data_IF_835015922243
#
_entry.id   IF_835015922243
#
_cell.length_a   1.000
_cell.length_b   1.000
_cell.length_c   1.000
_cell.angle_alpha   90.00
_cell.angle_beta   90.00
_cell.angle_gamma   90.00
#
_symmetry.space_group_name_H-M   'P 1'
#
loop_
_entity.id
_entity.type
_entity.pdbx_description
1 polymer ?
#
# COMPACT_ATOMS: atom_id res chain seq x y z
N UNK A 1 -4.15 20.96 21.90
CA UNK A 1 -3.20 19.89 21.98
C UNK A 1 -3.25 18.77 21.80
N UNK A 2 -3.25 17.56 20.90
CA UNK A 2 -3.91 16.31 21.11
C UNK A 2 -3.27 15.64 21.60
N UNK A 3 -3.39 14.91 22.62
CA UNK A 3 -2.70 13.63 23.35
C UNK A 3 -3.27 12.23 22.77
N UNK A 4 -1.83 11.79 22.37
CA UNK A 4 -2.34 9.88 22.03
C UNK A 4 -2.24 9.20 23.28
N UNK A 5 -3.40 8.26 22.94
CA UNK A 5 -3.56 6.97 24.39
C UNK A 5 -2.23 6.72 23.89
N UNK A 6 -2.00 5.94 25.40
CA UNK A 6 -1.04 4.29 25.03
C UNK A 6 -1.52 3.14 23.90
N UNK A 7 -2.58 2.77 24.10
CA UNK A 7 -3.16 2.32 23.54
C UNK A 7 -3.36 2.22 22.32
N UNK A 8 -3.48 3.73 21.50
CA UNK A 8 -3.38 4.33 20.36
C UNK A 8 -2.12 4.40 19.66
N UNK A 9 -0.60 4.30 21.04
CA UNK A 9 0.46 4.73 20.54
C UNK A 9 0.90 2.81 19.77
N UNK A 10 0.15 2.16 20.84
CA UNK A 10 0.57 0.72 20.15
C UNK A 10 0.01 0.70 18.99
N UNK A 11 -1.35 0.71 18.56
CA UNK A 11 -2.18 0.39 17.23
C UNK A 11 -1.20 1.04 16.21
N UNK A 12 -0.98 2.59 16.60
CA UNK A 12 0.14 3.10 15.32
C UNK A 12 1.51 2.32 15.27
N UNK A 13 2.32 2.07 16.03
CA UNK A 13 3.46 1.20 16.09
C UNK A 13 3.23 0.01 15.37
N UNK A 14 1.96 -1.18 15.34
CA UNK A 14 1.97 -2.31 14.62
C UNK A 14 1.66 -1.76 13.05
N UNK A 15 0.97 -0.77 12.74
CA UNK A 15 0.75 -0.01 11.69
C UNK A 15 1.91 0.38 10.91
N UNK A 16 2.74 1.20 11.14
CA UNK A 16 3.87 2.35 10.51
C UNK A 16 5.33 1.81 11.04
N UNK A 17 5.35 0.66 12.32
CA UNK A 17 6.30 0.17 12.59
C UNK A 17 7.20 0.84 13.50
N UNK A 18 8.53 0.77 13.97
CA UNK A 18 8.95 1.46 15.05
C UNK A 18 10.05 2.94 14.48
N UNK A 19 10.25 3.18 13.29
CA UNK A 19 10.47 4.48 12.59
C UNK A 19 9.42 5.28 12.56
N UNK A 20 9.74 6.15 13.21
CA UNK A 20 8.91 7.69 13.48
C UNK A 20 9.14 8.44 12.29
N UNK A 21 9.82 8.71 11.77
CA UNK A 21 10.27 9.25 10.26
C UNK A 21 8.90 8.90 9.54
N UNK A 22 8.92 7.81 8.68
CA UNK A 22 7.84 7.34 8.40
C UNK A 22 6.47 7.90 8.68
N UNK A 23 5.86 7.91 9.77
CA UNK A 23 4.71 8.09 10.52
C UNK A 23 3.77 9.65 10.05
N UNK A 24 2.68 9.32 9.59
CA UNK A 24 2.04 10.93 9.87
C UNK A 24 2.47 12.23 10.49
N UNK A 25 2.59 13.70 10.06
CA UNK A 25 2.97 14.76 11.00
C UNK A 25 2.30 14.88 12.09
N UNK A 26 0.76 14.34 12.14
CA UNK A 26 -0.17 14.71 13.45
C UNK A 26 0.57 13.63 14.48
N UNK A 27 0.39 12.45 14.34
CA UNK A 27 1.03 10.70 14.90
C UNK A 27 2.04 11.18 15.06
N UNK A 28 2.81 11.00 14.50
CA UNK A 28 4.45 11.46 15.10
C UNK A 28 4.65 12.44 16.20
N UNK A 29 4.59 14.07 15.86
CA UNK A 29 4.13 14.82 17.09
C UNK A 29 3.42 14.33 18.54
N UNK A 30 2.51 13.29 18.35
CA UNK A 30 1.41 12.99 19.45
C UNK A 30 2.37 11.77 20.03
N UNK A 31 3.07 11.30 19.62
CA UNK A 31 4.17 9.88 19.55
C UNK A 31 5.50 10.32 20.39
N UNK A 32 5.98 11.67 19.94
CA UNK A 32 7.11 11.88 21.11
C UNK A 32 6.83 12.78 21.87
N UNK A 33 5.63 13.66 21.97
CA UNK A 33 5.00 13.87 22.88
C UNK A 33 4.75 12.67 24.07
N UNK A 34 4.46 11.84 23.76
CA UNK A 34 3.72 10.58 24.63
C UNK A 34 5.24 9.87 25.49
N UNK A 35 5.99 9.72 24.17
CA UNK A 35 7.39 9.19 24.60
C UNK A 35 8.56 10.36 25.51
N UNK A 36 8.10 11.77 25.40
CA UNK A 36 9.25 12.17 26.62
C UNK A 36 8.27 12.29 27.95
N UNK A 37 7.32 11.45 28.16
CA UNK A 37 6.45 11.73 29.42
C UNK A 37 6.19 10.33 29.91
N UNK A 38 6.32 8.84 29.29
CA UNK A 38 6.03 7.35 29.22
C UNK A 38 6.95 6.71 29.34
N UNK A 39 7.19 6.33 30.19
CA UNK A 39 8.35 4.96 30.41
C UNK A 39 7.73 4.29 29.65
N UNK A 40 6.59 3.27 30.08
CA UNK A 40 5.99 2.32 29.05
C UNK A 40 5.88 2.53 27.69
N UNK A 41 5.59 3.88 26.72
CA UNK A 41 5.67 4.10 25.71
C UNK A 41 6.82 3.63 25.11
N UNK A 42 8.13 3.89 25.98
CA UNK A 42 9.33 3.82 25.41
C UNK A 42 9.39 2.25 25.43
N UNK A 43 9.32 1.60 26.56
CA UNK A 43 9.50 0.47 26.59
C UNK A 43 8.75 -0.62 24.86
N UNK A 44 7.30 -0.05 24.51
CA UNK A 44 6.82 -0.18 23.79
C UNK A 44 7.52 -0.61 22.21
N UNK A 45 8.50 1.02 22.09
CA UNK A 45 8.67 1.49 21.20
C UNK A 45 9.98 0.32 20.89
N UNK A 46 11.03 -0.04 22.40
CA UNK A 46 12.54 -0.59 22.06
C UNK A 46 11.39 -1.89 22.17
N UNK A 47 11.01 -2.64 22.26
CA UNK A 47 10.11 -3.71 22.08
C UNK A 47 9.92 -3.99 20.35
N UNK A 48 9.46 -3.00 19.63
CA UNK A 48 9.19 -2.90 18.37
C UNK A 48 9.96 -2.72 17.82
N UNK A 49 11.61 -2.00 18.05
CA UNK A 49 12.75 -2.02 17.33
C UNK A 49 13.54 -3.53 17.57
N UNK A 50 13.46 -4.22 18.70
CA UNK A 50 13.65 -5.81 18.72
C UNK A 50 13.62 -6.53 17.69
N UNK A 51 12.14 -6.30 17.80
CA UNK A 51 11.16 -6.89 16.64
C UNK A 51 12.17 -7.19 15.36
N UNK A 52 12.09 -5.36 14.95
CA UNK A 52 12.49 -5.59 13.59
C UNK A 52 13.83 -5.76 13.13
N UNK A 53 14.40 -5.21 14.60
CA UNK A 53 16.21 -5.64 14.74
C UNK A 53 16.18 -7.27 14.13
N UNK A 54 15.59 -8.38 15.12
CA UNK A 54 15.59 -9.51 14.82
C UNK A 54 15.04 -9.79 13.13
N UNK A 55 14.21 -9.61 12.35
CA UNK A 55 13.52 -9.82 10.98
C UNK A 55 14.95 -9.51 10.38
N UNK A 56 15.60 -8.11 10.51
CA UNK A 56 16.65 -7.33 9.34
C UNK A 56 18.03 -8.35 9.67
N UNK A 57 18.08 -8.95 10.63
CA UNK A 57 19.16 -9.70 11.31
C UNK A 57 19.28 -10.96 10.51
N UNK A 58 17.65 -11.62 10.15
CA UNK A 58 17.74 -12.78 9.51
C UNK A 58 18.08 -12.57 8.30
N UNK A 59 19.34 -13.16 7.75
CA UNK A 59 19.94 -13.63 6.88
C UNK A 59 19.38 -15.02 6.01
N UNK A 60 19.25 -15.43 4.91
CA UNK A 60 18.77 -16.21 3.67
C UNK A 60 19.76 -16.72 3.32
N UNK A 61 19.95 -17.81 2.82
CA UNK A 61 20.85 -18.20 1.85
C UNK A 61 20.43 -17.96 0.13
N UNK A 62 21.50 -17.41 -0.13
CA UNK A 62 21.38 -16.86 -1.59
C UNK A 62 20.97 -18.20 -2.26
N UNK A 63 19.76 -17.59 -3.47
CA UNK A 63 19.40 -18.05 -4.73
C UNK A 63 20.25 -18.91 -5.48
N UNK A 64 20.11 -20.28 -5.54
CA UNK A 64 20.39 -21.13 -6.52
C UNK A 64 20.69 -20.21 -8.35
N UNK A 65 21.91 -20.70 -8.68
CA UNK A 65 22.27 -19.87 -10.19
C UNK A 65 21.74 -20.10 -10.83
N UNK A 66 20.79 -21.09 -10.86
CA UNK A 66 19.43 -21.93 -11.56
C UNK A 66 18.35 -21.02 -11.47
N UNK A 67 17.95 -20.75 -10.37
CA UNK A 67 16.67 -19.74 -10.07
C UNK A 67 17.22 -18.20 -10.60
N UNK A 68 18.11 -17.70 -10.92
CA UNK A 68 18.41 -16.23 -11.03
C UNK A 68 18.18 -16.68 -12.39
N UNK A 69 18.40 -17.72 -13.13
CA UNK A 69 18.87 -17.74 -14.65
C UNK A 69 17.03 -17.67 -15.58
N UNK A 70 16.45 -18.65 -14.76
CA UNK A 70 14.78 -18.79 -14.57
C UNK A 70 14.33 -17.02 -14.52
N UNK A 71 14.68 -16.49 -13.27
CA UNK A 71 14.38 -15.14 -13.22
C UNK A 71 14.73 -14.08 -14.30
N UNK A 72 15.57 -14.26 -14.54
CA UNK A 72 16.23 -13.26 -15.94
C UNK A 72 15.79 -13.31 -17.32
N UNK A 73 15.60 -15.49 -17.81
CA UNK A 73 14.79 -15.37 -18.79
C UNK A 73 12.73 -14.80 -18.38
N UNK A 74 12.65 -14.94 -17.38
CA UNK A 74 11.33 -14.84 -17.62
C UNK A 74 10.37 -13.18 -17.39
N UNK A 75 12.11 -12.23 -16.91
CA UNK A 75 12.04 -10.62 -17.47
C UNK A 75 11.39 -9.76 -18.41
N UNK A 76 10.52 -9.55 -18.52
CA UNK A 76 9.44 -8.65 -19.50
C UNK A 76 10.78 -7.97 -20.36
N UNK A 77 11.20 -8.45 -21.78
CA UNK A 77 12.11 -7.55 -22.60
C UNK A 77 11.51 -5.82 -22.58
N UNK A 78 12.78 -5.20 -22.25
CA UNK A 78 12.96 -3.33 -22.41
C UNK A 78 11.78 -2.89 -23.77
N UNK A 79 11.07 -2.15 -23.34
CA UNK A 79 10.87 -1.69 -24.35
C UNK A 79 11.12 -1.00 -25.07
N UNK A 80 11.06 -1.52 -26.56
CA UNK A 80 12.23 -1.30 -27.45
C UNK A 80 12.13 0.43 -27.61
N UNK A 81 13.59 1.80 -27.61
CA UNK A 81 12.97 2.88 -28.02
C UNK A 81 12.34 3.23 -28.66
N UNK A 82 10.83 3.74 -28.67
CA UNK A 82 10.37 4.34 -29.63
C UNK A 82 10.89 4.85 -30.61
N UNK A 83 10.92 4.06 -31.24
CA UNK A 83 11.25 5.38 -33.25
C UNK A 83 10.65 6.29 -33.41
N UNK A 84 10.77 7.91 -32.44
CA UNK A 84 9.75 8.44 -32.61
C UNK A 84 9.27 8.95 -34.00
N UNK A 85 8.39 8.29 -34.51
CA UNK A 85 7.79 8.73 -35.61
C UNK A 85 7.72 10.34 -35.66
N UNK A 86 8.90 10.83 -35.57
CA UNK A 86 8.00 12.97 -35.78
C UNK A 86 7.43 12.89 -37.21
N UNK A 87 6.35 11.78 -37.33
CA UNK A 87 5.38 12.87 -38.29
C UNK A 87 3.93 12.79 -38.20
N UNK A 88 3.34 13.67 -38.16
CA UNK A 88 2.12 14.34 -38.39
C UNK A 88 1.99 15.16 -36.99
N UNK A 89 2.44 15.98 -36.00
CA UNK A 89 2.39 17.40 -35.63
C UNK A 89 0.85 18.16 -36.13
N UNK A 90 1.17 17.68 -37.81
CA UNK A 90 0.15 18.75 -38.57
C UNK A 90 -0.96 18.48 -39.38
N UNK A 91 -0.87 16.75 -39.82
CA UNK A 91 -1.94 15.86 -40.13
C UNK A 91 -3.74 15.90 -38.85
N UNK A 92 -3.12 16.71 -37.72
CA UNK A 92 -4.49 16.35 -36.50
C UNK A 92 -5.08 18.02 -36.68
N UNK A 93 -4.61 18.71 -37.25
CA UNK A 93 -4.70 20.19 -37.37
C UNK A 93 -6.11 20.48 -38.00
N UNK A 94 -5.99 19.72 -39.48
CA UNK A 94 -7.24 20.09 -40.89
C UNK A 94 -8.43 19.30 -40.66
N UNK A 95 -9.06 18.64 -39.74
CA UNK A 95 -10.23 18.06 -39.43
C UNK A 95 -11.27 18.28 -38.25
N UNK A 96 -11.21 18.91 -37.29
CA UNK A 96 -12.45 19.39 -36.47
C UNK A 96 -12.43 20.75 -35.82
N UNK A 97 -11.77 21.82 -36.48
CA UNK A 97 -11.84 23.15 -35.46
C UNK A 97 -13.56 23.22 -35.60
N UNK A 98 -14.54 22.68 -35.84
CA UNK A 98 -15.98 23.10 -35.32
C UNK A 98 -17.40 22.08 -34.02
N UNK A 99 -15.98 21.33 -33.72
CA UNK A 99 -16.63 20.48 -32.41
C UNK A 99 -15.99 20.82 -31.34
N UNK A 100 -15.52 21.94 -30.97
CA UNK A 100 -15.05 22.87 -29.74
C UNK A 100 -16.21 23.46 -28.77
N UNK A 101 -16.52 23.00 -27.95
CA UNK A 101 -16.49 23.65 -26.75
C UNK A 101 -17.59 22.62 -25.84
N UNK A 102 -18.16 22.25 -26.55
CA UNK A 102 -20.02 21.70 -25.83
C UNK A 102 -19.16 20.32 -25.41
N UNK A 103 -18.74 19.11 -25.94
CA UNK A 103 -18.87 17.48 -25.53
C UNK A 103 -17.88 17.74 -24.46
N UNK A 104 -16.25 18.73 -23.99
CA UNK A 104 -15.01 18.69 -23.40
C UNK A 104 -15.97 18.88 -21.90
N UNK A 105 -16.67 19.70 -21.73
CA UNK A 105 -17.44 20.16 -20.86
C UNK A 105 -18.57 19.01 -20.11
N UNK A 106 -19.12 18.37 -21.19
CA UNK A 106 -19.72 17.17 -20.67
C UNK A 106 -19.40 15.95 -19.99
N UNK A 107 -18.48 15.68 -20.15
CA UNK A 107 -17.10 14.44 -20.17
C UNK A 107 -16.67 15.00 -18.81
N UNK A 108 -16.62 16.28 -18.47
CA UNK A 108 -15.77 17.01 -17.51
C UNK A 108 -16.73 16.96 -16.19
N UNK A 109 -18.05 17.59 -16.81
CA UNK A 109 -18.93 17.76 -15.87
C UNK A 109 -19.44 16.36 -15.30
N UNK A 110 -19.83 14.89 -16.03
CA UNK A 110 -20.18 13.83 -15.39
C UNK A 110 -19.31 13.16 -14.60
N UNK A 111 -17.62 13.64 -15.19
CA UNK A 111 -16.48 12.73 -13.52
C UNK A 111 -16.81 13.52 -12.91
N UNK A 112 -17.14 15.43 -12.64
CA UNK A 112 -16.90 15.63 -11.33
C UNK A 112 -18.14 15.39 -10.38
N UNK A 113 -19.24 14.83 -11.15
CA UNK A 113 -20.65 14.48 -10.91
C UNK A 113 -20.44 13.81 -9.80
N UNK A 114 -19.94 12.15 -10.83
CA UNK A 114 -19.28 10.95 -9.60
C UNK A 114 -18.51 11.42 -9.08
N UNK A 115 -17.63 11.95 -9.04
CA UNK A 115 -16.35 12.20 -7.94
C UNK A 115 -17.17 12.87 -6.62
N UNK A 116 -17.77 13.56 -6.87
CA UNK A 116 -18.76 14.21 -5.57
C UNK A 116 -19.40 13.98 -5.08
N UNK A 117 -20.64 12.65 -5.56
CA UNK A 117 -21.60 11.87 -4.95
C UNK A 117 -20.98 10.03 -4.38
N UNK A 118 -19.42 10.29 -5.10
CA UNK A 118 -18.76 8.98 -4.24
C UNK A 118 -17.84 9.13 -3.34
N UNK A 119 -18.12 10.11 -2.54
CA UNK A 119 -17.85 10.68 -0.69
C UNK A 119 -19.28 9.90 -0.34
N UNK A 120 -19.31 8.28 -0.95
CA UNK A 120 -19.45 7.45 0.33
C UNK A 120 -18.48 6.62 0.86
N UNK A 121 -18.05 6.74 2.51
CA UNK A 121 -17.89 5.76 3.66
C UNK A 121 -17.59 4.42 2.62
N UNK A 122 -16.62 3.68 2.85
CA UNK A 122 -16.70 2.19 1.99
C UNK A 122 -17.95 1.35 3.13
N UNK A 123 -19.14 0.98 1.88
CA UNK A 123 -19.86 0.60 2.54
C UNK A 123 -19.05 -1.00 2.34
N UNK A 124 -19.35 -1.54 3.57
CA UNK A 124 -18.52 -2.94 3.85
C UNK A 124 -20.02 -3.96 3.53
N UNK A 125 -20.11 -3.78 1.91
CA UNK A 125 -20.94 -5.18 1.18
C UNK A 125 -21.00 -6.46 1.75
N UNK A 126 -22.45 -6.98 2.21
CA UNK A 126 -22.95 -8.09 3.10
C UNK A 126 -22.31 -9.10 1.88
N UNK A 127 -21.23 -9.27 1.04
CA UNK A 127 -20.55 -9.91 0.02
C UNK A 127 -19.21 -9.79 0.27
N UNK A 128 -18.47 -8.53 1.27
CA UNK A 128 -17.50 -9.04 1.62
C UNK A 128 -17.53 -9.57 2.69
N UNK A 129 -17.97 -9.69 3.52
CA UNK A 129 -18.48 -9.97 5.18
C UNK A 129 -18.46 -11.85 4.23
N UNK A 130 -19.11 -12.38 3.10
CA UNK A 130 -19.73 -13.28 2.94
C UNK A 130 -18.38 -14.17 2.53
N UNK A 131 -17.72 -13.19 1.72
CA UNK A 131 -15.97 -13.84 0.67
C UNK A 131 -14.93 -13.60 2.27
N UNK A 132 -15.32 -12.87 3.24
CA UNK A 132 -14.20 -12.67 4.05
C UNK A 132 -14.40 -14.01 5.03
N UNK A 133 -15.45 -13.95 5.54
CA UNK A 133 -16.09 -15.99 6.27
C UNK A 133 -15.98 -16.87 5.28
N UNK A 134 -15.90 -16.78 4.30
CA UNK A 134 -15.58 -18.02 3.46
C UNK A 134 -14.11 -18.03 3.20
N UNK A 135 -13.37 -17.03 3.03
CA UNK A 135 -11.80 -17.01 3.08
C UNK A 135 -11.25 -17.56 4.58
N UNK A 136 -12.03 -16.69 5.49
CA UNK A 136 -11.65 -17.37 6.90
C UNK A 136 -11.93 -18.89 7.49
N UNK A 137 -13.14 -19.80 6.98
CA UNK A 137 -13.09 -20.86 7.22
C UNK A 137 -12.91 -21.70 6.23
N UNK A 138 -12.15 -21.35 5.03
CA UNK A 138 -11.48 -21.97 4.51
C UNK A 138 -10.21 -22.26 4.18
N UNK A 139 -9.54 -21.24 5.73
CA UNK A 139 -8.87 -21.29 5.97
C UNK A 139 -8.29 -22.76 6.91
N UNK A 140 -8.00 -23.71 6.73
CA UNK A 140 -7.20 -24.72 6.83
C UNK A 140 -6.15 -24.83 7.88
N UNK A 141 -5.83 -24.98 8.98
CA UNK A 141 -5.20 -24.61 9.92
C UNK A 141 -4.42 -26.05 9.83
N UNK A 142 -4.81 -27.01 9.37
CA UNK A 142 -4.95 -28.06 9.61
C UNK A 142 -3.23 -28.70 8.78
N UNK A 143 -3.02 -27.50 7.51
CA UNK A 143 -1.74 -27.71 7.11
C UNK A 143 -0.51 -27.16 7.37
N UNK A 144 -0.81 -26.51 9.07
CA UNK A 144 0.33 -26.20 9.48
C UNK A 144 0.73 -26.76 10.56
N UNK A 145 -0.15 -27.44 11.07
CA UNK A 145 0.51 -28.48 12.45
C UNK A 145 0.81 -29.61 12.14
N UNK A 146 1.07 -30.06 10.78
CA UNK A 146 1.87 -31.60 10.16
C UNK A 146 3.61 -31.19 10.20
N UNK A 147 3.62 -30.31 11.48
CA UNK A 147 5.18 -30.10 11.33
C UNK A 147 5.98 -30.45 13.52
N UNK A 148 5.23 -30.54 14.11
CA UNK A 148 5.87 -31.03 15.34
C UNK A 148 5.84 -32.49 15.83
N UNK A 149 5.87 -33.63 15.17
CA UNK A 149 5.94 -34.90 15.75
C UNK A 149 7.21 -35.25 14.81
N UNK A 150 8.23 -35.39 15.40
CA UNK A 150 9.27 -36.41 14.89
C UNK A 150 10.78 -35.49 15.55
#
# INVERSE_FOLDING_TARGET
MSWMKPDQFEDTLDLYGPDLSVWPDEDRRAAEQLLETSTDARAMLDDAWAVDDALNDFTVEDPSPELDARLLDLAPAPPAPAASTRKSLLGWLDMKLFVSAGAALACAAFGLVIGLNSVTTPEWSEEADEFLTAAVMSYDTALWEDGEEG
#
